data_IF_221313511864
#
_entry.id   IF_221313511864
#
_cell.length_a   1.000
_cell.length_b   1.000
_cell.length_c   1.000
_cell.angle_alpha   90.00
_cell.angle_beta   90.00
_cell.angle_gamma   90.00
#
_symmetry.space_group_name_H-M   'P 1'
#
loop_
_entity.id
_entity.type
_entity.pdbx_description
1 polymer ?
#
# COMPACT_ATOMS: atom_id res chain seq x y z
N UNK A 1 0.30 -40.10 -8.61
CA UNK A 1 -0.12 -39.68 -9.93
C UNK A 1 -1.41 -39.47 -9.80
N UNK A 2 -1.70 -38.27 -8.56
CA UNK A 2 -2.76 -37.70 -8.46
C UNK A 2 -2.47 -36.28 -8.52
N UNK A 3 -2.21 -35.70 -9.06
CA UNK A 3 -2.50 -33.93 -9.63
C UNK A 3 -2.55 -33.64 -11.14
N UNK A 4 -2.83 -34.44 -11.59
CA UNK A 4 -3.36 -34.42 -12.94
C UNK A 4 -4.57 -33.82 -13.65
N UNK A 5 -5.77 -34.15 -12.82
CA UNK A 5 -7.13 -34.42 -12.42
C UNK A 5 -7.11 -32.54 -12.74
N UNK A 6 -6.62 -31.48 -11.53
CA UNK A 6 -7.24 -30.27 -11.18
C UNK A 6 -7.46 -29.13 -11.55
N UNK A 7 -7.08 -29.36 -12.89
CA UNK A 7 -7.27 -28.39 -13.56
C UNK A 7 -8.16 -28.13 -14.81
N UNK A 8 -8.18 -29.37 -15.65
CA UNK A 8 -9.70 -29.45 -16.48
C UNK A 8 -11.22 -29.25 -15.71
N UNK A 9 -11.06 -29.44 -14.48
CA UNK A 9 -12.19 -29.84 -13.48
C UNK A 9 -12.35 -27.58 -13.21
N UNK A 10 -11.37 -26.90 -13.37
CA UNK A 10 -11.97 -25.62 -13.26
C UNK A 10 -13.04 -24.99 -14.27
N UNK A 11 -12.57 -25.29 -14.94
CA UNK A 11 -13.81 -24.80 -16.49
C UNK A 11 -15.11 -25.84 -16.06
N UNK A 12 -15.03 -26.56 -15.47
CA UNK A 12 -16.75 -27.61 -15.35
C UNK A 12 -16.55 -27.39 -13.77
N UNK A 13 -16.36 -26.96 -13.21
CA UNK A 13 -16.36 -26.65 -11.43
C UNK A 13 -16.96 -25.38 -11.28
N UNK A 14 -16.38 -23.84 -12.06
CA UNK A 14 -16.84 -22.80 -12.04
C UNK A 14 -18.39 -22.69 -12.64
N UNK A 15 -19.07 -23.50 -13.48
CA UNK A 15 -20.23 -23.82 -13.60
C UNK A 15 -20.58 -24.80 -13.19
N UNK A 16 -20.70 -25.88 -12.28
CA UNK A 16 -20.66 -26.82 -11.83
C UNK A 16 -21.25 -27.94 -12.65
N UNK A 17 -21.06 -27.99 -13.82
CA UNK A 17 -20.86 -28.55 -14.82
C UNK A 17 -20.70 -30.27 -14.89
N UNK A 18 -19.97 -30.16 -13.09
CA UNK A 18 -19.77 -31.89 -12.92
C UNK A 18 -20.56 -32.66 -12.61
N UNK A 19 -21.88 -32.19 -12.22
CA UNK A 19 -22.70 -32.43 -11.53
C UNK A 19 -23.86 -32.70 -13.00
N UNK A 20 -23.53 -32.47 -14.19
CA UNK A 20 -23.91 -32.19 -15.00
C UNK A 20 -24.18 -33.12 -16.21
N UNK A 21 -22.69 -33.75 -16.28
CA UNK A 21 -22.09 -34.34 -17.51
C UNK A 21 -21.77 -35.91 -16.81
N UNK A 22 -22.74 -36.97 -17.81
CA UNK A 22 -21.84 -38.38 -17.24
C UNK A 22 -20.42 -38.82 -17.91
N UNK A 23 -20.11 -39.84 -17.37
CA UNK A 23 -18.70 -39.77 -17.52
C UNK A 23 -18.19 -40.16 -19.05
N UNK A 24 -18.98 -40.61 -19.81
CA UNK A 24 -18.80 -40.51 -21.28
C UNK A 24 -18.73 -39.17 -21.89
N UNK A 25 -19.69 -38.50 -21.21
CA UNK A 25 -19.57 -37.04 -22.51
C UNK A 25 -18.33 -36.16 -21.90
N UNK A 26 -17.73 -36.35 -20.50
CA UNK A 26 -16.91 -35.84 -19.85
C UNK A 26 -15.62 -36.89 -20.80
N UNK A 27 -15.37 -37.71 -21.23
CA UNK A 27 -14.55 -38.94 -22.11
C UNK A 27 -14.41 -38.00 -23.42
N UNK A 28 -15.27 -37.23 -23.84
CA UNK A 28 -16.33 -37.08 -25.25
C UNK A 28 -15.16 -35.31 -24.96
N UNK A 29 -15.38 -34.64 -24.38
CA UNK A 29 -15.19 -32.95 -23.74
C UNK A 29 -13.70 -33.24 -23.84
N UNK A 30 -12.65 -34.22 -23.04
CA UNK A 30 -11.57 -34.59 -23.02
C UNK A 30 -10.90 -35.32 -24.41
N UNK A 31 -11.34 -35.52 -25.07
CA UNK A 31 -10.52 -36.06 -26.46
C UNK A 31 -10.57 -34.59 -27.24
N UNK A 32 -11.93 -33.92 -27.37
CA UNK A 32 -11.59 -32.84 -27.93
C UNK A 32 -10.59 -31.56 -27.53
N UNK A 33 -10.56 -31.55 -26.06
CA UNK A 33 -9.49 -31.01 -25.77
C UNK A 33 -8.62 -31.36 -26.14
N UNK A 34 -7.73 -32.65 -25.69
CA UNK A 34 -6.45 -33.03 -26.59
C UNK A 34 -6.28 -32.49 -27.32
N UNK A 35 -7.44 -32.62 -28.81
CA UNK A 35 -7.14 -32.29 -30.04
C UNK A 35 -6.53 -30.83 -29.96
N UNK A 36 -7.32 -29.70 -29.61
CA UNK A 36 -7.16 -28.44 -29.34
C UNK A 36 -5.52 -28.81 -28.58
N UNK A 37 -4.98 -28.94 -27.93
CA UNK A 37 -4.02 -28.75 -26.76
C UNK A 37 -3.26 -29.22 -27.72
N UNK A 38 -2.85 -30.34 -28.72
CA UNK A 38 -1.94 -31.02 -29.36
C UNK A 38 -1.58 -29.83 -30.81
N UNK A 39 -2.71 -28.92 -31.16
CA UNK A 39 -2.64 -28.24 -32.15
C UNK A 39 -2.13 -27.21 -31.47
N UNK A 40 -1.97 -26.41 -30.55
CA UNK A 40 -1.51 -25.67 -29.89
C UNK A 40 0.27 -25.58 -29.44
N UNK A 41 0.36 -27.03 -29.15
CA UNK A 41 1.64 -27.13 -28.74
C UNK A 41 2.83 -27.31 -30.14
N UNK A 42 2.21 -27.91 -31.20
CA UNK A 42 2.47 -28.35 -32.22
C UNK A 42 2.58 -26.64 -33.00
N UNK A 43 1.86 -25.55 -32.93
CA UNK A 43 1.91 -24.11 -33.23
C UNK A 43 3.31 -22.85 -32.07
N UNK A 44 2.96 -23.80 -31.01
CA UNK A 44 4.34 -23.06 -29.85
C UNK A 44 5.34 -23.71 -30.37
N UNK A 45 5.71 -24.78 -30.58
CA UNK A 45 7.29 -25.29 -31.29
C UNK A 45 7.56 -24.93 -33.02
N UNK A 46 6.50 -23.99 -33.25
CA UNK A 46 6.73 -23.36 -34.69
C UNK A 46 6.49 -24.72 -35.38
N UNK A 47 5.77 -25.78 -35.44
CA UNK A 47 6.26 -27.15 -36.40
C UNK A 47 7.01 -28.15 -35.99
N UNK A 48 8.07 -27.66 -35.27
CA UNK A 48 9.24 -28.42 -34.77
C UNK A 48 8.51 -29.64 -33.86
N UNK A 49 7.58 -30.02 -33.34
CA UNK A 49 7.50 -31.18 -32.67
C UNK A 49 5.95 -30.95 -31.84
N UNK A 50 5.34 -31.72 -31.51
CA UNK A 50 4.25 -31.95 -30.33
C UNK A 50 4.56 -32.42 -29.18
N UNK A 51 5.42 -32.47 -29.00
CA UNK A 51 6.15 -33.02 -27.58
C UNK A 51 6.42 -31.23 -26.59
N UNK A 52 5.87 -31.65 -26.13
CA UNK A 52 6.60 -30.64 -24.87
C UNK A 52 6.85 -30.60 -23.90
N UNK A 53 7.05 -30.18 -22.18
CA UNK A 53 7.20 -30.48 -21.43
C UNK A 53 5.78 -30.48 -20.42
N UNK A 54 5.74 -31.37 -19.37
CA UNK A 54 4.39 -31.17 -19.36
C UNK A 54 3.76 -30.18 -18.32
N UNK A 55 4.76 -29.49 -18.07
CA UNK A 55 4.22 -27.88 -17.69
C UNK A 55 3.80 -27.24 -18.33
N UNK A 56 4.64 -27.18 -19.75
CA UNK A 56 4.26 -26.08 -21.11
C UNK A 56 3.12 -26.51 -21.57
N UNK A 57 2.74 -28.35 -21.48
CA UNK A 57 1.28 -28.32 -22.19
C UNK A 57 0.05 -28.02 -21.01
N UNK A 58 0.40 -28.35 -20.03
CA UNK A 58 -1.12 -27.53 -18.78
C UNK A 58 -0.87 -26.35 -19.08
N UNK A 59 -0.11 -25.29 -19.46
CA UNK A 59 -0.33 -23.73 -19.66
C UNK A 59 -1.12 -23.63 -20.56
N UNK A 60 -0.56 -24.27 -21.90
CA UNK A 60 -1.20 -24.57 -22.89
C UNK A 60 -2.96 -24.77 -23.13
N UNK A 61 -3.00 -25.88 -22.05
CA UNK A 61 -4.39 -26.09 -21.52
C UNK A 61 -5.37 -25.39 -21.08
N UNK A 62 -4.47 -24.40 -20.09
CA UNK A 62 -5.21 -23.50 -19.09
C UNK A 62 -5.31 -22.12 -20.29
N UNK A 63 -4.38 -22.21 -21.18
CA UNK A 63 -4.57 -21.13 -22.19
C UNK A 63 -5.86 -21.54 -23.21
N UNK A 64 -6.13 -22.77 -23.37
CA UNK A 64 -6.99 -22.92 -25.06
C UNK A 64 -8.34 -23.50 -23.76
N UNK A 65 -8.25 -23.45 -22.77
CA UNK A 65 -9.58 -23.64 -21.91
C UNK A 65 -10.42 -22.21 -21.58
N UNK A 66 -8.89 -21.12 -20.76
CA UNK A 66 -9.57 -19.83 -21.07
C UNK A 66 -9.74 -19.25 -22.32
N UNK A 67 -9.33 -19.27 -22.92
CA UNK A 67 -10.37 -18.84 -25.14
C UNK A 67 -11.66 -19.77 -25.23
N UNK A 68 -11.79 -21.00 -24.89
CA UNK A 68 -12.82 -21.54 -24.93
C UNK A 68 -13.88 -21.04 -24.04
N UNK A 69 -13.74 -20.24 -23.28
CA UNK A 69 -14.97 -19.91 -22.23
C UNK A 69 -15.05 -18.81 -23.07
N UNK A 70 -14.23 -17.85 -23.40
CA UNK A 70 -14.76 -16.61 -24.36
C UNK A 70 -15.58 -16.91 -25.39
N UNK A 71 -14.99 -18.05 -26.15
CA UNK A 71 -16.12 -18.75 -27.57
C UNK A 71 -17.59 -19.22 -27.34
N UNK A 72 -17.71 -19.42 -26.06
CA UNK A 72 -18.92 -19.75 -25.11
C UNK A 72 -19.41 -18.43 -25.05
N UNK A 73 -19.07 -17.72 -24.15
CA UNK A 73 -19.94 -16.92 -24.24
C UNK A 73 -20.46 -16.79 -22.58
N UNK A 74 -21.45 -15.68 -21.96
CA UNK A 74 -21.95 -16.12 -20.60
C UNK A 74 -23.22 -17.04 -20.84
N UNK A 75 -23.46 -18.18 -20.99
CA UNK A 75 -24.65 -18.46 -20.85
C UNK A 75 -24.94 -20.02 -19.90
N UNK A 76 -26.47 -20.18 -19.87
CA UNK A 76 -26.46 -21.66 -18.42
C UNK A 76 -25.64 -22.70 -18.64
N UNK A 77 -25.60 -23.31 -17.46
CA UNK A 77 -24.85 -24.56 -18.13
C UNK A 77 -25.14 -25.79 -18.75
N UNK A 78 -26.23 -25.87 -18.76
CA UNK A 78 -27.01 -26.71 -19.74
C UNK A 78 -26.47 -26.56 -21.38
N UNK A 79 -27.09 -24.83 -21.49
CA UNK A 79 -26.32 -24.51 -23.19
C UNK A 79 -24.71 -24.67 -23.02
N UNK A 80 -23.78 -24.68 -22.20
CA UNK A 80 -22.24 -24.50 -22.05
C UNK A 80 -22.23 -26.09 -22.40
N UNK A 81 -22.91 -27.10 -21.75
CA UNK A 81 -22.77 -28.76 -22.02
C UNK A 81 -22.91 -29.23 -23.38
N UNK A 82 -24.42 -28.52 -23.63
CA UNK A 82 -24.39 -28.76 -25.32
C UNK A 82 -23.65 -27.75 -26.22
N UNK A 83 -23.03 -27.17 -26.20
CA UNK A 83 -21.79 -26.73 -26.81
C UNK A 83 -20.56 -27.53 -26.98
N UNK A 84 -20.23 -27.80 -25.58
CA UNK A 84 -19.56 -28.62 -25.33
C UNK A 84 -19.34 -29.86 -26.36
N UNK A 85 -20.33 -30.68 -25.76
CA UNK A 85 -20.54 -32.01 -26.67
C UNK A 85 -20.67 -32.12 -28.21
N UNK A 86 -21.30 -30.86 -28.64
CA UNK A 86 -21.67 -30.75 -30.24
C UNK A 86 -20.97 -30.02 -30.94
N UNK A 87 -20.37 -29.03 -30.83
CA UNK A 87 -19.52 -27.64 -31.32
C UNK A 87 -18.33 -28.58 -32.37
N UNK A 88 -18.01 -27.71 -32.97
CA UNK A 88 -16.51 -27.74 -33.47
C UNK A 88 -15.59 -26.62 -32.41
N UNK A 89 -14.41 -27.48 -32.41
CA UNK A 89 -13.49 -26.94 -30.97
C UNK A 89 -12.73 -25.70 -31.80
N UNK A 90 -12.31 -26.25 -32.85
CA UNK A 90 -11.46 -25.23 -33.88
C UNK A 90 -12.48 -23.94 -34.16
N UNK A 91 -13.78 -24.13 -34.71
CA UNK A 91 -14.18 -22.62 -34.80
C UNK A 91 -14.59 -21.93 -33.40
N UNK A 92 -14.93 -23.25 -32.49
CA UNK A 92 -15.28 -22.30 -31.24
C UNK A 92 -13.72 -21.69 -30.68
N UNK A 93 -12.64 -22.14 -31.05
CA UNK A 93 -11.07 -21.53 -30.36
C UNK A 93 -11.45 -20.23 -31.13
N UNK A 94 -11.26 -20.36 -32.11
CA UNK A 94 -11.64 -19.07 -33.06
C UNK A 94 -12.37 -17.95 -32.78
N UNK A 95 -13.56 -18.23 -32.51
CA UNK A 95 -14.99 -17.43 -32.04
C UNK A 95 -13.92 -16.89 -30.51
N UNK A 96 -13.35 -17.82 -29.77
CA UNK A 96 -12.84 -16.97 -28.39
C UNK A 96 -11.56 -16.32 -28.68
N UNK A 97 -11.04 -16.23 -29.59
CA UNK A 97 -9.94 -15.77 -29.53
C UNK A 97 -9.76 -14.28 -29.95
N UNK A 98 -11.22 -14.00 -31.34
CA UNK A 98 -11.18 -12.65 -31.56
C UNK A 98 -11.82 -12.27 -30.35
N UNK A 99 -13.00 -12.98 -29.30
CA UNK A 99 -13.23 -12.16 -28.01
C UNK A 99 -12.20 -11.68 -27.53
N UNK A 100 -11.18 -12.38 -27.37
CA UNK A 100 -10.13 -12.19 -26.15
C UNK A 100 -9.34 -11.37 -27.21
N UNK A 101 -9.40 -10.95 -28.10
CA UNK A 101 -8.57 -9.67 -28.68
C UNK A 101 -9.17 -8.45 -28.72
N UNK A 102 -10.80 -8.40 -28.60
CA UNK A 102 -11.48 -7.45 -28.13
C UNK A 102 -11.83 -7.02 -27.05
N UNK A 103 -11.29 -8.00 -26.17
CA UNK A 103 -10.85 -7.44 -24.61
C UNK A 103 -9.45 -6.72 -24.64
N UNK A 104 -8.53 -7.25 -25.19
CA UNK A 104 -7.39 -7.21 -24.91
C UNK A 104 -7.18 -5.15 -25.66
N UNK A 105 -8.26 -5.30 -27.15
CA UNK A 105 -8.65 -3.92 -27.78
C UNK A 105 -9.12 -3.01 -26.44
N UNK A 106 -9.95 -3.45 -26.03
CA UNK A 106 -11.20 -2.45 -24.79
C UNK A 106 -9.90 -2.44 -23.45
N UNK A 107 -9.15 -3.21 -22.96
CA UNK A 107 -8.04 -2.93 -21.96
C UNK A 107 -7.06 -2.36 -21.91
N UNK A 108 -6.14 -1.84 -23.45
CA UNK A 108 -6.04 -0.74 -23.98
C UNK A 108 -6.65 0.65 -23.89
N UNK A 109 -7.83 0.52 -23.87
CA UNK A 109 -7.99 1.80 -23.86
C UNK A 109 -8.36 2.08 -22.64
N UNK A 110 -9.01 1.40 -21.35
CA UNK A 110 -9.26 1.45 -20.18
C UNK A 110 -7.89 2.03 -19.81
N UNK A 111 -6.41 1.63 -20.38
CA UNK A 111 -5.10 2.24 -19.86
C UNK A 111 -5.12 3.52 -20.24
N UNK A 112 -5.13 3.63 -21.34
CA UNK A 112 -4.99 5.40 -22.15
C UNK A 112 -6.00 5.87 -21.23
N UNK A 113 -7.01 5.27 -20.95
CA UNK A 113 -8.08 6.21 -19.55
C UNK A 113 -7.40 6.34 -18.58
N UNK A 114 -7.00 5.07 -17.83
CA UNK A 114 -6.36 5.29 -16.59
C UNK A 114 -5.16 6.15 -16.25
N UNK A 115 -4.10 6.34 -17.52
CA UNK A 115 -3.05 6.90 -17.42
C UNK A 115 -3.36 8.72 -17.53
N UNK A 116 -4.49 8.94 -18.35
CA UNK A 116 -5.06 10.17 -18.58
C UNK A 116 -5.74 10.71 -17.32
N UNK A 117 -6.53 9.97 -16.67
CA UNK A 117 -6.85 10.49 -15.14
C UNK A 117 -6.37 10.43 -13.97
N UNK A 118 -5.02 9.99 -14.45
CA UNK A 118 -3.79 9.47 -13.03
C UNK A 118 -3.94 10.42 -12.25
N UNK A 119 -3.86 10.28 -10.43
CA UNK A 119 -3.21 11.11 -9.54
C UNK A 119 -2.46 12.05 -9.87
N UNK A 120 -1.98 13.27 -9.67
CA UNK A 120 -1.18 14.20 -9.76
C UNK A 120 -0.22 13.81 -8.27
N UNK A 121 -0.91 13.04 -7.00
CA UNK A 121 -0.17 12.32 -5.64
C UNK A 121 1.13 12.01 -6.16
N UNK A 122 1.95 12.12 -5.50
CA UNK A 122 2.95 11.28 -5.73
C UNK A 122 2.78 9.52 -4.17
N UNK A 123 2.90 8.73 -5.58
CA UNK A 123 3.04 7.42 -4.76
C UNK A 123 3.27 6.38 -5.63
N UNK A 124 4.21 5.50 -5.39
CA UNK A 124 5.34 4.94 -5.79
C UNK A 124 4.71 3.40 -6.21
N UNK A 125 3.81 2.84 -5.56
CA UNK A 125 3.24 1.47 -5.70
C UNK A 125 2.13 1.74 -6.74
N UNK A 126 1.31 3.11 -6.70
CA UNK A 126 0.67 3.85 -8.20
C UNK A 126 1.01 4.12 -9.18
N UNK A 127 2.27 4.16 -9.21
CA UNK A 127 3.31 4.88 -10.89
C UNK A 127 3.66 3.20 -11.32
N UNK A 128 4.58 2.86 -10.15
CA UNK A 128 5.06 1.70 -11.05
C UNK A 128 3.66 0.18 -11.52
N UNK A 129 3.00 0.31 -10.81
CA UNK A 129 1.79 -0.66 -11.51
C UNK A 129 0.65 0.60 -12.68
N UNK A 130 0.92 1.42 -12.72
CA UNK A 130 0.35 1.90 -14.18
C UNK A 130 1.59 1.57 -15.10
N UNK A 131 2.69 1.72 -15.01
CA UNK A 131 4.13 1.24 -15.86
C UNK A 131 3.84 -0.29 -15.96
N UNK A 132 3.80 -1.10 -15.28
CA UNK A 132 3.65 -2.50 -15.31
C UNK A 132 2.24 -3.14 -16.13
N UNK A 133 0.96 -2.51 -16.36
CA UNK A 133 0.21 -2.42 -16.33
C UNK A 133 0.25 -1.74 -18.28
N UNK A 134 1.09 -1.36 -18.75
CA UNK A 134 1.94 -1.03 -19.84
C UNK A 134 2.54 -1.98 -20.31
N UNK A 135 3.21 -2.37 -19.78
CA UNK A 135 4.71 -3.82 -19.74
C UNK A 135 3.58 -4.96 -20.11
N UNK A 136 2.23 -4.61 -19.30
CA UNK A 136 1.65 -6.18 -19.60
C UNK A 136 1.05 -6.32 -21.01
N UNK A 137 0.92 -5.10 -21.57
CA UNK A 137 -0.16 -5.45 -22.92
C UNK A 137 1.41 -5.61 -23.87
N UNK A 138 2.22 -4.93 -23.65
CA UNK A 138 3.51 -5.84 -24.35
C UNK A 138 3.86 -6.89 -24.77
N UNK A 139 3.53 -7.64 -23.28
CA UNK A 139 4.31 -8.99 -22.98
C UNK A 139 3.12 -9.95 -23.22
N UNK A 140 1.46 -9.64 -23.28
CA UNK A 140 0.70 -10.67 -23.14
C UNK A 140 0.45 -11.19 -24.19
N UNK A 141 1.00 -12.46 -24.28
CA UNK A 141 0.80 -13.57 -25.23
C UNK A 141 -0.43 -14.29 -25.37
N UNK A 142 -1.30 -13.56 -25.59
CA UNK A 142 -2.94 -14.81 -25.55
C UNK A 142 -2.76 -15.16 -26.80
N UNK A 143 -2.27 -15.94 -27.53
CA UNK A 143 -2.65 -16.57 -28.38
C UNK A 143 -1.82 -18.17 -27.98
N UNK A 144 -1.43 -18.04 -27.09
CA UNK A 144 -0.84 -19.73 -26.15
C UNK A 144 -0.85 -19.27 -25.16
N UNK A 145 -0.62 -18.26 -23.86
CA UNK A 145 -0.81 -17.93 -22.62
C UNK A 145 -2.34 -16.91 -22.03
N UNK A 146 -3.23 -17.02 -22.73
CA UNK A 146 -4.40 -15.72 -22.58
C UNK A 146 -5.01 -15.44 -21.53
N UNK A 147 -4.58 -17.24 -20.53
CA UNK A 147 -4.85 -16.77 -18.72
C UNK A 147 -3.95 -16.09 -18.13
N UNK A 148 -2.74 -16.07 -18.69
CA UNK A 148 -1.63 -15.64 -17.62
C UNK A 148 -1.89 -14.32 -17.59
N UNK A 149 -0.80 -13.76 -16.77
CA UNK A 149 -0.64 -12.35 -15.98
C UNK A 149 0.41 -12.16 -16.11
N UNK A 150 1.87 -11.34 -16.96
CA UNK A 150 2.62 -11.38 -16.76
C UNK A 150 2.97 -10.16 -15.84
N UNK A 151 2.74 -9.63 -15.07
CA UNK A 151 2.77 -8.37 -13.88
C UNK A 151 2.85 -8.46 -12.92
N UNK A 152 3.46 -7.41 -11.63
CA UNK A 152 2.64 -7.09 -10.52
C UNK A 152 2.35 -6.33 -10.53
N UNK A 153 1.05 -5.94 -9.78
CA UNK A 153 0.31 -5.06 -9.33
C UNK A 153 0.68 -4.50 -8.01
N UNK A 154 1.11 -3.98 -7.12
CA UNK A 154 1.58 -2.97 -6.18
C UNK A 154 0.38 -2.10 -5.63
N UNK A 155 -0.48 -1.36 -6.42
CA UNK A 155 -1.32 -0.56 -5.62
C UNK A 155 -2.03 -1.46 -5.31
N UNK A 156 -2.77 -1.64 -3.85
CA UNK A 156 -3.81 -1.93 -3.67
C UNK A 156 -5.24 -0.75 -4.08
N UNK A 157 -6.31 -1.74 -4.83
CA UNK A 157 -7.55 -0.99 -4.91
C UNK A 157 -8.19 -1.10 -3.56
N UNK A 158 -9.10 0.02 -3.39
CA UNK A 158 -9.82 -0.62 -2.71
C UNK A 158 -11.08 -1.79 -2.57
N UNK A 159 -11.46 -1.83 -3.24
CA UNK A 159 -11.81 -3.05 -3.59
C UNK A 159 -11.38 -4.24 -4.54
N UNK A 160 -11.08 -4.77 -3.93
CA UNK A 160 -9.82 -6.02 -4.60
C UNK A 160 -10.81 -6.69 -5.59
N UNK A 161 -9.67 -6.95 -6.89
CA UNK A 161 -10.15 -7.78 -7.95
C UNK A 161 -10.31 -8.91 -7.43
N UNK A 162 -11.25 -10.05 -7.90
CA UNK A 162 -11.85 -11.18 -7.24
C UNK A 162 -10.17 -12.14 -8.44
N UNK A 163 -9.84 -13.02 -7.45
CA UNK A 163 -8.62 -14.02 -7.81
C UNK A 163 -8.93 -15.18 -8.43
N UNK A 164 -10.36 -15.40 -8.48
CA UNK A 164 -10.80 -15.94 -9.97
C UNK A 164 -10.69 -15.52 -11.73
N UNK A 165 -10.27 -14.15 -11.53
CA UNK A 165 -10.45 -13.73 -12.95
C UNK A 165 -9.23 -13.94 -13.07
N UNK A 166 -8.76 -14.11 -14.24
CA UNK A 166 -7.75 -14.61 -15.28
C UNK A 166 -7.36 -13.84 -16.19
N UNK A 167 -5.92 -13.38 -16.86
CA UNK A 167 -6.06 -13.14 -18.50
C UNK A 167 -6.30 -11.80 -18.27
N UNK A 168 -6.78 -11.67 -19.63
CA UNK A 168 -7.54 -10.33 -19.39
C UNK A 168 -8.55 -9.54 -18.61
N UNK A 169 -9.33 -10.59 -18.55
CA UNK A 169 -10.73 -10.52 -17.49
C UNK A 169 -10.14 -9.68 -16.21
N UNK A 170 -9.13 -10.21 -15.63
CA UNK A 170 -8.27 -9.37 -14.49
C UNK A 170 -8.09 -7.73 -14.69
N UNK A 171 -7.54 -8.09 -15.38
CA UNK A 171 -6.72 -6.70 -15.96
C UNK A 171 -7.78 -5.38 -16.48
N UNK A 172 -8.84 -5.57 -17.39
CA UNK A 172 -10.22 -5.29 -17.50
C UNK A 172 -10.51 -4.90 -16.47
N UNK A 173 -11.25 -5.54 -15.25
CA UNK A 173 -11.68 -5.33 -14.15
C UNK A 173 -10.69 -4.35 -13.26
N UNK A 174 -9.48 -5.02 -12.85
CA UNK A 174 -8.36 -4.15 -12.36
C UNK A 174 -8.45 -2.52 -12.89
N UNK A 175 -8.67 -2.34 -13.83
CA UNK A 175 -7.99 -1.11 -14.82
C UNK A 175 -10.27 -0.28 -14.48
N UNK A 176 -10.49 -0.73 -14.60
CA UNK A 176 -11.96 -0.71 -14.70
C UNK A 176 -12.31 0.15 -12.99
N UNK A 177 -11.73 -0.86 -11.99
CA UNK A 177 -12.01 0.10 -10.49
C UNK A 177 -10.80 0.94 -10.17
N UNK A 178 -9.80 0.55 -10.89
CA UNK A 178 -8.82 2.04 -11.21
C UNK A 178 -9.16 3.39 -11.57
N UNK A 179 -10.18 2.88 -12.98
CA UNK A 179 -10.60 4.66 -13.47
C UNK A 179 -11.08 5.28 -12.29
N UNK A 180 -12.37 4.41 -11.66
CA UNK A 180 -13.38 5.30 -11.35
C UNK A 180 -13.12 5.52 -9.63
N UNK A 181 -11.53 4.87 -9.14
CA UNK A 181 -10.69 5.92 -8.19
C UNK A 181 -9.94 6.62 -8.82
N UNK A 182 -9.75 7.10 -9.61
CA UNK A 182 -8.73 7.86 -10.45
C UNK A 182 -9.83 9.60 -10.75
N UNK A 183 -11.23 9.26 -10.93
CA UNK A 183 -12.14 9.95 -11.30
C UNK A 183 -12.42 10.68 -9.77
N UNK A 184 -12.52 10.09 -8.52
CA UNK A 184 -13.15 10.20 -7.09
C UNK A 184 -12.22 10.58 -6.79
N UNK A 185 -10.78 10.10 -7.15
CA UNK A 185 -10.29 11.59 -6.04
C UNK A 185 -9.31 12.56 -7.25
N UNK A 186 -10.01 12.37 -8.44
CA UNK A 186 -9.54 13.92 -9.39
C UNK A 186 -10.89 14.97 -8.89
N UNK A 187 -11.85 14.93 -8.24
CA UNK A 187 -12.76 15.63 -7.28
C UNK A 187 -11.95 16.69 -6.43
N UNK A 188 -10.71 15.98 -5.95
CA UNK A 188 -10.27 16.53 -4.67
C UNK A 188 -8.70 17.43 -5.00
N UNK A 189 -8.43 18.62 -4.41
CA UNK A 189 -7.36 19.45 -4.41
C UNK A 189 -6.13 17.94 -4.36
N UNK A 190 -5.23 18.35 -5.04
CA UNK A 190 -4.02 16.86 -5.14
C UNK A 190 -3.10 17.20 -3.99
N UNK A 191 -2.99 18.69 -3.21
CA UNK A 191 -1.88 19.22 -2.06
C UNK A 191 -2.76 18.68 -1.22
N UNK A 192 -4.20 18.96 -0.78
CA UNK A 192 -5.26 17.99 0.26
C UNK A 192 -5.14 16.90 0.30
N UNK A 193 -5.17 15.74 -0.76
CA UNK A 193 -5.05 14.42 -1.02
C UNK A 193 -3.68 14.28 -0.83
N UNK A 194 -2.53 14.98 -0.56
CA UNK A 194 -1.09 14.52 -0.04
C UNK A 194 -1.05 14.71 1.04
N UNK A 195 -1.35 15.81 1.94
CA UNK A 195 -1.73 15.85 3.28
C UNK A 195 -2.47 14.92 3.83
N UNK A 196 -3.36 14.75 3.61
CA UNK A 196 -4.16 13.61 4.00
C UNK A 196 -3.58 12.28 3.95
N UNK A 197 -2.60 11.79 3.09
CA UNK A 197 -1.84 10.89 2.86
C UNK A 197 -0.45 10.76 3.95
N UNK A 198 -0.22 12.21 4.13
CA UNK A 198 1.34 12.02 5.03
C UNK A 198 0.53 11.51 6.25
N UNK A 199 -0.67 12.00 6.91
CA UNK A 199 -1.29 11.81 7.82
C UNK A 199 -1.75 10.18 8.00
N UNK A 200 -2.01 9.58 6.79
CA UNK A 200 -2.38 7.73 6.98
C UNK A 200 -0.87 7.51 7.40
N UNK A 201 0.28 7.81 6.95
CA UNK A 201 1.68 7.35 6.62
C UNK A 201 2.75 8.59 6.32
N UNK A 202 3.67 9.26 7.23
CA UNK A 202 4.61 10.04 6.80
C UNK A 202 5.13 9.46 5.54
N UNK A 203 5.67 8.20 5.66
CA UNK A 203 6.16 7.63 4.45
C UNK A 203 5.25 6.86 3.40
N UNK A 204 3.63 7.81 3.19
CA UNK A 204 3.34 7.12 1.98
C UNK A 204 3.71 6.87 0.30
N UNK A 205 4.40 7.61 0.02
CA UNK A 205 5.34 8.13 -1.33
C UNK A 205 5.68 6.55 -1.54
N UNK A 206 6.48 5.65 -0.39
CA UNK A 206 6.63 4.16 -0.46
C UNK A 206 5.96 3.03 -0.29
N UNK A 207 4.88 3.43 0.37
CA UNK A 207 3.73 2.03 0.95
C UNK A 207 2.54 1.81 0.25
N UNK A 208 2.35 0.44 0.27
CA UNK A 208 1.44 -0.14 -0.97
C UNK A 208 0.34 0.47 -0.09
N UNK A 209 -0.37 1.59 -0.44
CA UNK A 209 -1.64 1.84 -0.04
C UNK A 209 -2.42 1.93 -0.93
N UNK A 210 -4.00 1.94 -0.31
CA UNK A 210 -4.88 3.04 -1.62
C UNK A 210 -5.33 4.50 -1.36
N UNK A 211 -4.74 5.13 -2.22
CA UNK A 211 -5.09 6.84 -2.06
C UNK A 211 -6.53 6.71 -2.38
N UNK A 212 -7.44 6.46 -3.18
CA UNK A 212 -8.76 6.11 -3.16
C UNK A 212 -9.42 5.84 -1.82
N UNK A 213 -8.66 4.54 -1.18
CA UNK A 213 -9.65 4.69 0.30
C UNK A 213 -9.36 5.98 1.58
N UNK A 214 -7.99 6.40 1.34
CA UNK A 214 -7.79 7.28 2.13
C UNK A 214 -9.07 8.51 2.18
N UNK A 215 -9.29 8.61 1.07
CA UNK A 215 -9.83 10.10 0.49
C UNK A 215 -11.81 9.54 0.53
N UNK A 216 -11.85 8.59 0.61
CA UNK A 216 -13.24 8.18 0.19
C UNK A 216 -13.73 8.01 1.63
N UNK A 217 -13.10 7.72 2.15
CA UNK A 217 -13.29 7.31 4.11
C UNK A 217 -13.34 8.42 4.62
N UNK A 218 -12.80 9.85 4.49
CA UNK A 218 -12.61 11.16 5.03
C UNK A 218 -14.13 11.85 4.43
N UNK A 219 -14.23 11.26 3.05
CA UNK A 219 -15.08 12.14 1.90
C UNK A 219 -16.68 11.77 2.82
N UNK A 220 -16.55 10.44 2.92
CA UNK A 220 -17.81 9.82 3.20
C UNK A 220 -18.36 9.87 5.27
N UNK A 221 -17.20 10.14 6.33
CA UNK A 221 -17.26 10.42 7.40
C UNK A 221 -17.64 11.92 7.13
N UNK A 222 -16.98 13.22 6.55
CA UNK A 222 -17.74 14.10 6.53
C UNK A 222 -18.79 14.49 6.07
N UNK A 223 -19.42 13.46 4.73
CA UNK A 223 -20.59 13.52 4.92
C UNK A 223 -21.65 13.22 6.06
N UNK A 224 -21.45 12.25 6.20
CA UNK A 224 -22.23 11.81 7.73
C UNK A 224 -22.19 12.72 9.08
N UNK A 225 -21.26 13.18 8.90
CA UNK A 225 -21.39 14.54 9.60
C UNK A 225 -22.52 15.89 9.03
N UNK A 226 -22.69 15.82 8.00
CA UNK A 226 -22.85 17.33 7.45
C UNK A 226 -21.46 18.35 7.40
N UNK A 227 -20.38 17.72 7.13
CA UNK A 227 -19.63 18.84 7.37
C UNK A 227 -19.04 19.49 6.11
N UNK A 228 -18.00 20.07 5.31
CA UNK A 228 -17.20 20.00 4.25
C UNK A 228 -16.43 18.90 4.13
N UNK A 229 -17.27 18.30 2.77
CA UNK A 229 -16.28 16.90 2.07
C UNK A 229 -15.08 17.43 1.80
N UNK A 230 -14.74 18.48 1.29
CA UNK A 230 -13.42 19.03 0.55
C UNK A 230 -12.59 19.39 1.31
N UNK A 231 -12.35 19.52 2.46
CA UNK A 231 -11.70 19.87 3.42
C UNK A 231 -10.69 18.27 3.85
N UNK A 232 -11.40 17.59 3.61
CA UNK A 232 -10.95 15.94 3.77
C UNK A 232 -10.49 16.15 5.53
N UNK A 233 -10.34 17.06 5.95
CA UNK A 233 -9.61 17.02 7.38
C UNK A 233 -11.12 16.72 8.38
N UNK A 234 -10.67 15.36 9.32
CA UNK A 234 -11.40 15.08 10.11
C UNK A 234 -10.86 14.99 11.46
N UNK A 235 -11.41 16.29 12.53
CA UNK A 235 -10.94 17.13 13.70
C UNK A 235 -11.45 15.22 14.40
N UNK A 236 -10.56 16.12 16.20
CA UNK A 236 -10.75 15.17 17.17
C UNK A 236 -12.69 15.15 17.51
N UNK A 237 -13.04 16.31 17.54
CA UNK A 237 -14.51 17.02 17.51
C UNK A 237 -15.47 15.63 16.31
N UNK A 238 -14.84 15.83 15.22
CA UNK A 238 -15.30 15.20 14.14
C UNK A 238 -15.49 13.33 14.61
N UNK A 239 -14.20 13.33 14.94
CA UNK A 239 -14.16 11.60 15.63
C UNK A 239 -15.45 11.35 16.66
N UNK A 240 -15.26 12.57 17.54
CA UNK A 240 -16.51 12.13 18.76
C UNK A 240 -17.63 11.75 18.17
N UNK A 241 -18.26 12.84 17.35
CA UNK A 241 -19.43 12.80 16.25
C UNK A 241 -19.61 11.49 15.80
N UNK A 242 -18.78 11.04 15.39
CA UNK A 242 -18.78 9.42 14.19
C UNK A 242 -18.70 8.33 15.31
N UNK A 243 -18.08 8.56 16.17
CA UNK A 243 -18.38 7.26 17.32
C UNK A 243 -19.47 7.66 17.84
N UNK A 244 -20.52 8.50 18.34
CA UNK A 244 -21.60 8.82 18.82
C UNK A 244 -22.58 8.41 17.92
N UNK A 245 -22.48 8.68 16.20
CA UNK A 245 -23.44 7.94 15.32
C UNK A 245 -22.95 6.83 15.15
N UNK A 246 -21.86 5.73 14.60
CA UNK A 246 -21.51 4.52 14.14
C UNK A 246 -22.34 4.19 15.71
N UNK A 247 -21.93 4.58 17.10
CA UNK A 247 -22.28 3.68 18.37
C UNK A 247 -24.00 3.25 18.53
N UNK A 248 -24.49 4.37 17.94
CA UNK A 248 -25.74 4.40 17.66
C UNK A 248 -26.48 3.11 16.59
N UNK A 249 -26.14 2.68 15.73
CA UNK A 249 -26.05 2.13 14.65
C UNK A 249 -25.97 0.68 14.86
N UNK A 250 -26.73 -0.08 14.48
CA UNK A 250 -27.20 -1.75 14.39
C UNK A 250 -26.98 -2.15 13.25
N UNK A 251 -27.02 -3.52 12.93
CA UNK A 251 -26.92 -3.94 11.45
C UNK A 251 -27.93 -3.79 10.53
N UNK A 252 -28.93 -3.36 10.95
CA UNK A 252 -30.77 -3.40 9.95
C UNK A 252 -30.55 -1.73 9.79
N UNK A 253 -29.29 -0.94 10.78
CA UNK A 253 -30.05 0.55 10.40
C UNK A 253 -28.75 1.15 9.62
N UNK A 254 -27.58 0.65 10.14
CA UNK A 254 -26.32 0.97 9.53
C UNK A 254 -26.30 1.15 7.61
N UNK A 255 -27.20 -0.09 6.57
CA UNK A 255 -27.33 -0.28 5.65
C UNK A 255 -28.11 0.74 5.16
N UNK A 256 -29.35 1.55 5.69
CA UNK A 256 -29.95 2.39 4.80
C UNK A 256 -29.66 3.70 5.73
N UNK A 257 -28.41 4.19 6.45
CA UNK A 257 -27.85 5.20 6.60
C UNK A 257 -26.72 5.48 5.50
N UNK A 258 -25.74 4.02 5.20
CA UNK A 258 -24.73 4.32 4.62
C UNK A 258 -25.31 5.01 3.30
N UNK A 259 -26.00 4.28 2.77
CA UNK A 259 -26.49 4.18 1.53
C UNK A 259 -27.18 5.78 1.32
N UNK A 260 -27.36 6.50 1.83
CA UNK A 260 -28.03 7.58 2.32
C UNK A 260 -26.99 8.76 2.40
N UNK A 261 -25.62 8.76 3.15
CA UNK A 261 -24.73 9.53 2.75
C UNK A 261 -24.30 9.16 1.39
N UNK A 262 -23.93 7.71 0.92
CA UNK A 262 -23.02 7.73 -0.37
C UNK A 262 -24.24 8.13 -1.40
N UNK A 263 -24.89 8.22 -1.68
CA UNK A 263 -25.84 8.94 -2.51
C UNK A 263 -25.80 10.75 -2.28
N UNK A 264 -26.03 11.46 -1.29
CA UNK A 264 -25.44 12.70 -0.67
C UNK A 264 -23.97 12.86 -1.51
N UNK A 265 -23.04 12.29 -0.81
CA UNK A 265 -21.71 12.22 -1.56
C UNK A 265 -21.81 12.34 -2.98
N UNK A 266 -22.17 10.96 -3.39
CA UNK A 266 -22.60 11.09 -5.33
C UNK A 266 -22.86 12.48 -5.98
N UNK A 267 -23.93 13.27 -5.04
CA UNK A 267 -24.22 14.44 -5.28
C UNK A 267 -23.35 15.91 -5.41
N UNK A 268 -22.87 16.03 -4.10
CA UNK A 268 -21.58 16.21 -3.97
C UNK A 268 -20.54 16.64 -4.82
N UNK A 269 -19.99 15.20 -5.32
CA UNK A 269 -19.08 14.93 -6.44
C UNK A 269 -19.29 14.90 -7.98
N UNK A 270 -20.95 15.14 -8.00
CA UNK A 270 -21.55 15.12 -9.18
C UNK A 270 -21.00 13.90 -9.83
N UNK A 271 -21.07 12.98 -9.34
CA UNK A 271 -21.11 10.94 -9.74
C UNK A 271 -22.26 10.43 -9.96
N UNK A 272 -22.38 10.37 -11.39
CA UNK A 272 -23.74 10.23 -12.20
C UNK A 272 -23.48 8.60 -12.26
N UNK A 273 -22.18 7.81 -12.64
CA UNK A 273 -22.07 6.88 -13.12
C UNK A 273 -23.02 5.82 -12.31
N UNK A 274 -23.93 4.43 -12.46
CA UNK A 274 -24.00 3.32 -11.66
C UNK A 274 -22.86 2.96 -11.06
N UNK A 275 -21.86 2.46 -11.84
CA UNK A 275 -20.35 1.23 -11.52
C UNK A 275 -20.06 2.52 -9.99
N UNK A 276 -19.33 3.66 -10.61
CA UNK A 276 -19.01 4.60 -9.32
C UNK A 276 -19.83 4.52 -8.24
N UNK A 277 -20.93 4.41 -8.40
CA UNK A 277 -22.10 4.77 -7.27
C UNK A 277 -21.90 3.28 -6.42
N UNK A 278 -22.28 2.04 -6.97
CA UNK A 278 -21.93 0.59 -6.69
C UNK A 278 -20.74 0.71 -5.83
N UNK A 279 -19.65 0.96 -6.33
CA UNK A 279 -17.71 0.96 -5.87
C UNK A 279 -17.72 1.09 -4.68
N UNK A 280 -18.81 2.54 -4.37
CA UNK A 280 -18.05 3.67 -3.33
C UNK A 280 -19.56 3.03 -2.23
N UNK A 281 -20.76 2.71 -2.68
CA UNK A 281 -21.35 1.92 -1.22
C UNK A 281 -21.10 0.90 -0.69
N UNK A 282 -19.99 -0.09 -1.72
CA UNK A 282 -18.97 -1.36 -1.19
C UNK A 282 -18.10 -0.85 -0.35
N UNK A 283 -17.23 0.38 -0.81
CA UNK A 283 -16.19 1.02 -0.16
C UNK A 283 -16.73 1.67 1.06
N UNK A 284 -17.87 1.93 1.47
CA UNK A 284 -19.25 2.72 2.34
C UNK A 284 -19.06 1.16 3.50
N UNK A 285 -19.50 -0.25 2.89
CA UNK A 285 -20.05 -1.42 3.75
C UNK A 285 -19.01 -1.73 4.35
N UNK A 286 -17.69 -1.96 3.32
CA UNK A 286 -16.53 -2.39 4.13
C UNK A 286 -15.63 -2.08 4.92
N UNK A 287 -15.95 0.28 5.14
CA UNK A 287 -15.04 0.60 5.85
C UNK A 287 -15.77 0.92 7.06
N UNK A 288 -17.46 0.48 7.26
CA UNK A 288 -17.97 0.14 8.56
C UNK A 288 -18.04 -0.78 9.07
N UNK A 289 -17.66 -2.45 8.25
CA UNK A 289 -17.14 -3.47 8.98
C UNK A 289 -15.63 -3.02 9.81
N UNK A 290 -14.86 -1.97 9.31
CA UNK A 290 -13.92 -1.96 10.00
C UNK A 290 -13.73 -1.50 11.15
N UNK A 291 -15.04 -0.38 11.15
CA UNK A 291 -15.14 0.84 12.38
C UNK A 291 -16.02 -0.69 13.43
N UNK A 292 -16.61 -1.40 13.33
CA UNK A 292 -17.26 -2.10 14.45
C UNK A 292 -15.99 -2.68 15.64
N UNK A 293 -15.04 -3.16 15.35
CA UNK A 293 -13.99 -3.44 16.18
C UNK A 293 -13.12 -2.40 16.84
N UNK A 294 -13.32 -0.86 16.25
CA UNK A 294 -12.71 0.18 16.77
C UNK A 294 -13.65 0.97 18.00
N UNK A 295 -15.13 0.72 17.82
CA UNK A 295 -15.88 1.39 18.93
C UNK A 295 -16.00 1.01 20.28
N UNK A 296 -15.52 0.07 20.44
CA UNK A 296 -15.14 -0.13 21.98
C UNK A 296 -13.83 0.39 22.47
N UNK A 297 -12.75 0.53 21.49
CA UNK A 297 -11.46 0.90 22.08
C UNK A 297 -11.44 3.09 22.38
N UNK A 298 -12.61 3.19 20.73
CA UNK A 298 -12.67 5.28 21.10
C UNK A 298 -11.55 5.32 19.99
N UNK A 299 -11.04 4.52 19.16
CA UNK A 299 -9.71 4.41 17.97
C UNK A 299 -10.20 4.80 16.66
N UNK A 300 -10.67 5.79 16.57
CA UNK A 300 -10.86 5.94 15.29
C UNK A 300 -9.93 6.70 14.41
N UNK A 301 -8.95 6.93 14.43
CA UNK A 301 -7.65 7.84 14.56
C UNK A 301 -6.41 7.16 12.66
N UNK A 302 -6.73 5.86 13.05
CA UNK A 302 -6.03 5.34 11.71
C UNK A 302 -7.18 5.11 10.57
N UNK A 303 -8.31 5.27 11.25
CA UNK A 303 -9.54 5.36 9.83
C UNK A 303 -10.07 6.50 9.12
N UNK A 304 -9.80 7.40 10.44
CA UNK A 304 -9.83 8.91 9.95
C UNK A 304 -8.94 9.25 10.58
N UNK A 305 -8.03 9.86 10.10
CA UNK A 305 -7.04 10.71 10.29
C UNK A 305 -7.50 12.53 9.49
N UNK A 306 -6.86 13.09 10.53
CA UNK A 306 -6.86 14.64 10.38
C UNK A 306 -6.24 15.07 9.08
N UNK A 307 -6.40 15.96 8.00
CA UNK A 307 -5.17 16.82 7.56
C UNK A 307 -4.05 17.06 8.23
N UNK A 308 -2.71 16.43 7.46
CA UNK A 308 -1.83 17.10 7.72
C UNK A 308 -1.20 18.29 7.88
N UNK A 309 -1.54 18.89 8.68
CA UNK A 309 -0.92 20.23 9.12
C UNK A 309 0.22 20.19 9.18
N UNK A 310 1.41 21.16 8.09
CA UNK A 310 2.85 21.46 8.76
C UNK A 310 2.61 21.89 9.80
N UNK A 311 3.04 21.35 11.00
CA UNK A 311 3.37 21.98 11.99
C UNK A 311 4.11 22.83 11.66
N UNK A 312 4.55 24.45 12.10
CA UNK A 312 5.36 25.61 12.46
C UNK A 312 6.22 25.09 13.04
N UNK A 313 6.78 23.89 12.92
CA UNK A 313 7.80 23.81 13.35
C UNK A 313 8.84 23.99 12.44
N UNK A 314 8.83 25.83 13.03
CA UNK A 314 10.45 26.03 12.28
C UNK A 314 11.22 24.95 13.18
N UNK A 315 11.81 24.12 12.54
CA UNK A 315 12.94 23.50 12.67
C UNK A 315 13.69 24.95 13.80
N UNK A 316 13.83 24.62 14.46
CA UNK A 316 15.42 25.76 14.75
C UNK A 316 16.31 25.85 14.24
N UNK A 317 16.54 26.31 13.22
CA UNK A 317 17.58 26.31 12.34
C UNK A 317 19.20 27.37 13.39
N UNK A 318 18.57 26.96 14.19
CA UNK A 318 20.61 26.76 15.18
C UNK A 318 20.69 25.46 14.77
N UNK A 319 21.28 25.20 13.92
CA UNK A 319 22.43 24.18 13.75
C UNK A 319 23.37 24.62 15.24
N UNK A 320 23.25 24.03 16.23
CA UNK A 320 24.32 24.29 16.62
C UNK A 320 25.62 23.94 15.89
N UNK A 321 26.39 25.10 15.96
CA UNK A 321 27.80 25.07 15.69
C UNK A 321 28.28 24.46 16.62
N UNK A 322 29.08 23.65 16.13
CA UNK A 322 30.36 22.93 17.05
C UNK A 322 31.68 24.02 17.62
N UNK A 323 31.83 24.13 18.16
CA UNK A 323 33.26 25.49 18.60
C UNK A 323 34.64 24.88 18.09
N UNK A 324 35.35 25.28 17.59
CA UNK A 324 36.84 24.28 17.17
C UNK A 324 37.00 23.92 18.20
N UNK A 325 37.72 22.61 18.09
CA UNK A 325 38.68 21.86 18.82
C UNK A 325 39.16 22.55 19.59
N UNK A 326 39.99 22.23 20.90
CA UNK A 326 40.76 23.03 21.64
C UNK A 326 42.66 22.18 20.99
N UNK A 327 43.33 22.90 21.08
CA UNK A 327 44.31 21.96 20.68
C UNK A 327 45.05 20.87 21.99
N UNK A 328 45.20 19.65 21.60
CA UNK A 328 45.86 18.60 22.64
C UNK A 328 46.24 19.20 24.23
N UNK A 329 47.61 20.02 24.26
CA UNK A 329 48.56 20.55 24.97
C UNK A 329 47.75 21.08 25.79
N UNK A 330 46.61 22.05 24.86
CA UNK A 330 46.02 23.31 25.86
C UNK A 330 44.80 22.15 26.53
N UNK A 331 43.81 21.39 26.13
CA UNK A 331 43.22 20.68 26.61
C UNK A 331 43.58 19.85 27.86
N UNK A 332 45.02 18.82 27.71
CA UNK A 332 45.73 18.04 28.68
C UNK A 332 45.87 19.13 29.79
N UNK A 333 46.42 20.26 29.51
CA UNK A 333 46.60 21.46 31.15
C UNK A 333 45.27 21.93 31.48
N UNK A 334 44.21 22.21 30.51
CA UNK A 334 42.75 22.15 31.17
C UNK A 334 42.29 20.59 32.10
N UNK A 335 42.63 19.66 31.72
CA UNK A 335 42.01 18.97 32.35
C UNK A 335 43.24 18.58 33.37
N UNK A 336 44.24 19.05 33.96
CA UNK A 336 45.01 18.51 34.98
C UNK A 336 44.20 20.28 35.87
N UNK A 337 44.11 21.50 35.53
CA UNK A 337 43.69 22.15 36.14
C UNK A 337 42.27 22.04 36.70
N UNK A 338 41.19 20.91 35.91
CA UNK A 338 39.75 21.25 36.53
C UNK A 338 39.85 20.15 37.45
N UNK A 339 41.06 19.15 37.70
CA UNK A 339 40.96 17.72 38.29
C UNK A 339 41.86 18.28 39.56
N UNK A 340 42.17 19.20 39.96
CA UNK A 340 42.95 19.90 40.83
C UNK A 340 42.22 20.93 41.54
N UNK A 341 40.91 21.11 40.85
CA UNK A 341 39.41 21.90 41.53
C UNK A 341 39.64 21.23 42.75
N UNK A 342 39.09 22.19 43.82
CA UNK A 342 38.55 21.53 45.15
C UNK A 342 36.82 22.42 45.12
N UNK A 343 36.78 22.87 44.28
CA UNK A 343 35.24 23.47 44.51
C UNK A 343 34.45 23.02 43.18
N UNK A 344 33.27 22.59 42.96
CA UNK A 344 32.08 22.66 41.49
C UNK A 344 32.07 23.25 40.60
N UNK A 345 31.63 23.99 42.02
CA UNK A 345 31.19 25.70 41.23
C UNK A 345 32.19 26.46 40.04
N UNK A 346 33.95 26.27 40.97
CA UNK A 346 34.84 26.83 39.98
C UNK A 346 35.11 26.12 38.97
N UNK A 347 35.01 25.27 39.05
CA UNK A 347 35.35 23.80 37.81
C UNK A 347 34.15 24.11 37.24
N UNK A 348 33.13 24.15 37.23
CA UNK A 348 32.16 24.04 36.16
C UNK A 348 32.47 25.63 34.94
N UNK A 349 32.65 26.88 35.99
CA UNK A 349 32.81 28.20 35.47
C UNK A 349 34.12 28.18 34.78
N UNK A 350 35.54 27.46 34.64
CA UNK A 350 36.24 27.30 34.34
C UNK A 350 36.34 26.32 33.18
N UNK A 351 35.44 25.26 32.80
CA UNK A 351 35.22 24.36 32.10
C UNK A 351 34.30 25.07 30.99
N UNK A 352 33.12 25.40 31.36
CA UNK A 352 32.39 26.37 30.90
C UNK A 352 32.80 27.34 29.94
N UNK A 353 34.05 27.89 30.35
CA UNK A 353 34.73 29.49 29.87
C UNK A 353 35.95 29.18 28.55
N UNK A 354 35.99 27.54 29.11
CA UNK A 354 37.76 26.95 28.18
C UNK A 354 37.13 26.29 27.46
N UNK A 355 36.30 25.66 27.14
CA UNK A 355 35.64 24.45 26.48
C UNK A 355 34.96 25.07 25.49
N UNK A 356 35.06 25.24 23.96
CA UNK A 356 33.85 25.54 23.02
C UNK A 356 33.55 24.31 22.16
N UNK A 357 33.46 23.12 22.03
CA UNK A 357 33.14 21.90 21.47
C UNK A 357 33.30 20.51 22.34
N UNK A 358 31.75 20.11 21.64
CA UNK A 358 31.24 18.73 21.93
C UNK A 358 32.08 17.65 22.29
N UNK A 359 33.08 17.57 21.47
CA UNK A 359 34.23 16.31 21.85
C UNK A 359 34.77 16.79 23.11
N UNK A 360 35.48 17.80 22.74
CA UNK A 360 36.37 18.30 23.63
C UNK A 360 35.49 18.09 25.14
N UNK A 361 34.32 18.97 25.04
CA UNK A 361 33.36 18.71 26.26
C UNK A 361 33.00 17.20 26.40
N UNK A 362 33.23 15.89 25.38
CA UNK A 362 33.33 14.57 26.02
C UNK A 362 34.27 13.95 26.59
N UNK A 363 35.59 14.49 26.39
CA UNK A 363 37.12 14.37 26.73
C UNK A 363 37.60 15.05 28.25
N UNK A 364 37.20 16.13 28.60
CA UNK A 364 36.70 16.56 29.54
C UNK A 364 35.97 15.46 30.65
N UNK A 365 34.30 15.72 30.41
CA UNK A 365 33.24 14.43 31.29
C UNK A 365 33.28 13.02 30.88
N UNK A 366 35.05 12.39 30.66
CA UNK A 366 34.94 11.00 31.01
C UNK A 366 36.24 11.06 31.78
N UNK A 367 36.61 12.31 32.29
CA UNK A 367 37.86 12.42 33.22
C UNK A 367 37.45 13.07 34.46
N UNK A 368 36.91 14.00 33.99
CA UNK A 368 36.90 15.30 35.37
C UNK A 368 35.54 15.65 36.43
N UNK A 369 34.57 15.37 36.03
CA UNK A 369 33.48 15.29 36.88
C UNK A 369 32.82 14.12 36.91
N UNK A 370 32.43 13.98 38.37
CA UNK A 370 31.96 13.01 38.91
C UNK A 370 30.75 13.18 39.86
N UNK A 371 29.63 12.27 40.25
CA UNK A 371 28.73 12.22 40.67
C UNK A 371 27.51 13.62 40.63
N UNK A 372 27.45 14.41 42.07
CA UNK A 372 26.77 15.55 41.61
C UNK A 372 27.35 16.36 41.12
N UNK A 373 28.32 16.48 40.46
CA UNK A 373 29.05 17.75 39.67
C UNK A 373 28.20 17.70 38.21
N UNK A 374 28.00 16.34 38.20
CA UNK A 374 27.57 16.20 36.78
C UNK A 374 26.29 16.94 37.12
N UNK A 375 24.74 16.56 37.33
CA UNK A 375 23.74 17.18 37.58
C UNK A 375 24.12 19.04 37.34
N UNK A 376 24.76 19.73 38.64
CA UNK A 376 25.18 20.84 38.02
C UNK A 376 25.83 21.28 37.08
N UNK A 377 26.41 20.51 36.81
CA UNK A 377 27.05 21.23 35.38
C UNK A 377 26.25 21.24 33.96
N UNK A 378 25.13 19.85 33.65
CA UNK A 378 24.47 19.98 33.28
C UNK A 378 22.66 20.75 33.50
N UNK A 379 23.07 21.51 34.20
CA UNK A 379 21.96 22.94 34.72
C UNK A 379 22.76 23.83 34.16
N UNK A 380 23.92 23.99 33.83
CA UNK A 380 24.44 25.42 33.40
C UNK A 380 24.15 25.06 31.28
N UNK A 381 23.95 23.57 30.99
CA UNK A 381 23.76 23.89 29.39
C UNK A 381 22.30 24.28 29.14
N UNK A 382 22.18 24.44 27.93
CA UNK A 382 20.97 24.88 27.16
C UNK A 382 20.66 23.68 26.88
N UNK A 383 18.87 24.05 26.71
CA UNK A 383 18.27 22.43 25.89
C UNK A 383 19.02 22.25 24.94
N UNK A 384 19.36 22.83 23.59
CA UNK A 384 19.98 22.40 22.69
C UNK A 384 21.37 21.85 22.80
N UNK A 385 22.20 21.93 23.57
CA UNK A 385 23.50 21.94 23.99
C UNK A 385 23.43 20.25 24.63
N UNK A 386 22.14 20.08 25.87
CA UNK A 386 21.92 18.39 26.00
C UNK A 386 21.58 17.76 25.21
N UNK A 387 20.76 18.52 23.94
CA UNK A 387 20.18 17.29 23.21
C UNK A 387 21.44 16.99 22.19
N UNK A 388 22.43 17.80 21.84
CA UNK A 388 23.47 17.51 20.90
C UNK A 388 24.39 16.65 21.52
N UNK A 389 25.01 17.06 22.88
CA UNK A 389 25.73 16.20 23.74
C UNK A 389 24.78 14.80 23.49
N UNK A 390 23.87 14.55 23.84
CA UNK A 390 22.87 12.94 24.07
C UNK A 390 23.34 12.38 22.50
N UNK A 391 22.97 13.45 21.66
CA UNK A 391 23.26 12.68 20.30
C UNK A 391 24.72 12.26 19.51
N UNK A 392 25.84 12.85 20.34
CA UNK A 392 27.28 12.57 20.20
C UNK A 392 27.04 11.52 21.14
N UNK A 393 26.89 10.92 22.40
CA UNK A 393 27.00 9.68 23.49
C UNK A 393 26.15 8.81 23.15
N UNK A 394 25.29 8.68 22.26
CA UNK A 394 24.39 8.09 21.09
C UNK A 394 25.22 7.11 19.98
N UNK A 395 25.94 8.01 19.32
CA UNK A 395 26.90 7.95 18.28
C UNK A 395 27.98 6.73 18.65
N UNK A 396 28.53 7.57 19.44
CA UNK A 396 29.38 7.43 20.69
C UNK A 396 29.82 5.93 20.74
N UNK A 397 28.33 5.49 21.07
CA UNK A 397 28.02 4.30 21.79
C UNK A 397 28.13 2.50 20.76
N UNK A 398 27.64 3.49 19.93
CA UNK A 398 27.02 2.76 18.17
C UNK A 398 28.55 2.52 17.51
N UNK A 399 29.14 3.24 17.79
CA UNK A 399 31.04 3.14 16.91
C UNK A 399 31.60 2.36 18.08
N UNK A 400 31.71 2.28 19.19
CA UNK A 400 32.46 1.96 20.37
C UNK A 400 31.69 1.11 21.04
N UNK A 401 30.74 -0.17 20.94
CA UNK A 401 30.07 -0.76 21.98
C UNK A 401 30.71 -1.52 22.83
N UNK A 402 30.68 -1.87 24.01
CA UNK A 402 31.09 -1.50 25.16
C UNK A 402 31.88 -0.46 26.13
N UNK A 403 32.41 0.36 25.43
CA UNK A 403 33.31 1.54 26.05
C UNK A 403 32.21 2.18 26.95
N UNK A 404 32.40 2.32 27.63
CA UNK A 404 31.62 3.37 29.17
C UNK A 404 33.08 4.84 29.78
N UNK A 405 32.73 5.62 29.88
CA UNK A 405 33.60 6.47 31.00
C UNK A 405 32.82 6.33 32.17
N UNK A 406 34.56 6.91 32.87
CA UNK A 406 34.88 5.62 33.89
C UNK A 406 33.66 6.69 35.39
N UNK A 407 33.43 7.87 34.76
CA UNK A 407 32.90 8.99 35.45
C UNK A 407 31.17 8.62 35.45
N UNK A 408 31.02 7.90 34.15
CA UNK A 408 29.28 6.91 33.77
C UNK A 408 28.83 8.29 32.86
N UNK A 409 28.77 9.41 32.91
CA UNK A 409 28.34 11.25 32.62
C UNK A 409 26.86 10.71 31.70
N UNK A 410 27.78 9.30 30.30
CA UNK A 410 26.78 9.27 29.41
C UNK A 410 25.53 8.85 30.08
N UNK A 411 25.22 7.70 31.04
CA UNK A 411 24.04 7.14 31.96
C UNK A 411 23.22 8.18 32.43
N UNK A 412 23.84 9.43 33.29
CA UNK A 412 23.47 10.63 33.87
C UNK A 412 23.22 11.52 33.47
N UNK A 413 23.23 11.78 31.98
CA UNK A 413 23.20 12.00 30.72
C UNK A 413 21.45 12.00 30.35
N UNK A 414 21.35 10.88 30.11
CA UNK A 414 19.99 10.19 29.57
C UNK A 414 19.17 10.12 30.30
N UNK A 415 19.16 10.40 31.97
CA UNK A 415 18.32 10.03 33.32
C UNK A 415 18.31 11.78 33.37
N UNK A 416 18.54 12.55 32.98
CA UNK A 416 18.23 14.27 33.47
C UNK A 416 17.48 14.75 32.44
N UNK A 417 16.96 14.96 33.31
CA UNK A 417 15.43 15.97 32.71
C UNK A 417 16.07 17.00 32.17
#
# INVERSE_FOLDING_TARGET
METNEENFLSILSERKLESLLSPAEALTIQGKLWDVLAKRAESYTMGGSSSVRAETARELLNSAGFVLRHGLGDIGPEAVKAHLLNDDYDALFKSGLRAVEAQVAEGKTLLETALRTATAVENGAYRETLRALGDFFRRYHYHHFAHDIPCMLDYPLAQPVDEALLGIDYINEYLRRLGIENDFCARFDAETVTRLLRSVSPDFEENLLSIYEAVSSNALALTLLGGDVFSLDITDKDRTGLLALFGAWTADTAPPRLAAAVSELCVILSIDGAPAKAYLAETAAALYDRVGPMLPLRRLEHLFPPLYREKDEKKPAVTYIDGALMDDEKLRALIDELTACRHASDKIALARRNICSLRDWAEVLDICFWGDELEALFGTFSGEELRQLRFFAAHRRQKYPGRRSETGWEVRLDGYK
#
